data_IF_160598275516
#
_entry.id   IF_160598275516
#
_cell.length_a   1.000
_cell.length_b   1.000
_cell.length_c   1.000
_cell.angle_alpha   90.00
_cell.angle_beta   90.00
_cell.angle_gamma   90.00
#
_symmetry.space_group_name_H-M   'P 1'
#
loop_
_entity.id
_entity.type
_entity.pdbx_description
1 polymer ?
#
# COMPACT_ATOMS: atom_id res chain seq x y z
N UNK A 1 -16.72 -98.83 24.50
CA UNK A 1 -15.36 -99.17 24.46
C UNK A 1 -14.30 -98.20 23.30
N UNK A 2 -13.33 -97.59 23.82
CA UNK A 2 -12.14 -96.94 23.46
C UNK A 2 -12.19 -95.72 22.38
N UNK A 3 -11.73 -94.93 22.99
CA UNK A 3 -10.56 -94.01 23.00
C UNK A 3 -9.95 -93.70 21.92
N UNK A 4 -9.98 -92.68 21.45
CA UNK A 4 -8.53 -91.85 21.57
C UNK A 4 -8.51 -90.80 20.64
N UNK A 5 -7.99 -89.73 21.36
CA UNK A 5 -6.99 -88.83 20.29
C UNK A 5 -7.37 -87.20 19.41
N UNK A 6 -7.67 -86.16 20.08
CA UNK A 6 -7.26 -84.55 19.53
C UNK A 6 -7.11 -84.35 18.40
N UNK A 7 -7.78 -83.57 18.28
CA UNK A 7 -7.34 -81.61 18.00
C UNK A 7 -6.51 -81.62 16.65
N UNK A 8 -6.94 -80.77 15.37
CA UNK A 8 -6.68 -79.97 14.87
C UNK A 8 -7.12 -79.15 13.76
N UNK A 9 -7.46 -77.50 13.83
CA UNK A 9 -7.47 -76.50 13.16
C UNK A 9 -9.00 -76.51 12.20
N UNK A 10 -9.94 -75.31 13.17
CA UNK A 10 -10.59 -74.53 12.17
C UNK A 10 -9.50 -73.24 11.95
N UNK A 11 -8.95 -73.24 10.45
CA UNK A 11 -8.51 -72.44 9.98
C UNK A 11 -9.89 -70.98 9.41
N UNK A 12 -10.01 -69.56 9.84
CA UNK A 12 -10.89 -68.85 10.28
C UNK A 12 -10.40 -68.15 8.87
N UNK A 13 -11.54 -68.15 7.89
CA UNK A 13 -11.67 -67.23 6.40
C UNK A 13 -11.72 -65.88 7.18
N UNK A 14 -10.57 -65.40 7.21
CA UNK A 14 -10.43 -64.28 6.50
C UNK A 14 -9.71 -63.44 5.31
N UNK A 15 -10.71 -63.52 4.41
CA UNK A 15 -10.22 -62.53 3.38
C UNK A 15 -9.96 -61.43 3.42
N UNK A 16 -8.47 -61.16 3.06
CA UNK A 16 -7.85 -59.97 3.24
C UNK A 16 -8.73 -58.87 2.96
N UNK A 17 -8.77 -57.95 3.28
CA UNK A 17 -9.38 -56.60 3.27
C UNK A 17 -8.16 -55.46 2.49
N UNK A 18 -8.43 -55.74 1.04
CA UNK A 18 -7.12 -54.77 0.20
C UNK A 18 -7.39 -53.46 0.43
N UNK A 19 -6.04 -53.04 1.18
CA UNK A 19 -6.11 -51.67 1.53
C UNK A 19 -5.98 -50.77 0.27
N UNK A 20 -7.02 -50.21 -0.68
CA UNK A 20 -6.68 -49.40 -1.72
C UNK A 20 -6.09 -47.89 -1.03
N UNK A 21 -4.93 -48.02 -1.95
CA UNK A 21 -3.78 -47.36 -1.40
C UNK A 21 -4.42 -45.66 -1.56
N UNK A 22 -3.96 -45.22 -0.47
CA UNK A 22 -3.86 -43.91 -0.47
C UNK A 22 -3.27 -43.38 -1.50
N UNK A 23 -4.07 -42.47 -2.71
CA UNK A 23 -4.07 -41.82 -3.61
C UNK A 23 -3.10 -40.52 -3.08
N UNK A 24 -1.79 -40.20 -3.42
CA UNK A 24 -1.25 -39.08 -3.27
C UNK A 24 -2.01 -37.99 -3.06
N UNK A 25 -2.56 -37.16 -1.88
CA UNK A 25 -2.66 -35.92 -2.07
C UNK A 25 -2.78 -35.18 -2.61
N UNK A 26 -2.86 -34.85 -4.08
CA UNK A 26 -2.96 -33.45 -4.65
C UNK A 26 -3.23 -32.62 -4.12
N UNK A 27 -2.17 -31.78 -3.40
CA UNK A 27 -1.61 -30.69 -2.66
C UNK A 27 -2.60 -29.81 -4.04
N UNK A 28 -3.87 -29.54 -3.34
CA UNK A 28 -4.84 -28.12 -3.82
C UNK A 28 -3.79 -26.69 -3.56
N UNK A 29 -3.59 -26.39 -4.68
CA UNK A 29 -2.45 -24.66 -4.34
C UNK A 29 -3.55 -23.73 -3.58
N UNK A 30 -2.70 -23.48 -2.31
CA UNK A 30 -3.26 -23.08 -1.36
C UNK A 30 -3.62 -21.18 -2.27
N UNK A 31 -4.46 -21.08 -3.00
CA UNK A 31 -4.66 -19.91 -3.45
C UNK A 31 -5.37 -18.43 -2.34
N UNK A 32 -5.04 -19.17 -1.01
CA UNK A 32 -5.09 -18.00 0.31
C UNK A 32 -4.02 -16.90 0.24
N UNK A 33 -4.34 -15.60 0.73
CA UNK A 33 -3.53 -14.56 0.47
C UNK A 33 -1.82 -14.96 1.59
N UNK A 34 -1.83 -16.06 2.27
CA UNK A 34 -0.95 -16.49 2.61
C UNK A 34 -0.43 -17.55 2.07
N UNK A 35 -0.65 -18.30 1.63
CA UNK A 35 -0.49 -19.41 0.55
C UNK A 35 0.36 -18.81 -0.30
N UNK A 36 -0.24 -17.44 -1.15
CA UNK A 36 0.70 -17.00 -2.74
C UNK A 36 1.85 -16.18 -2.43
N UNK A 37 1.74 -15.64 -0.73
CA UNK A 37 2.73 -15.02 -0.18
C UNK A 37 4.06 -16.13 0.22
N UNK A 38 3.52 -16.95 0.29
CA UNK A 38 4.41 -18.37 1.02
C UNK A 38 5.11 -18.36 -0.10
N UNK A 39 4.47 -18.94 -1.58
CA UNK A 39 4.95 -19.98 -2.28
C UNK A 39 5.55 -18.75 -3.11
N UNK A 40 5.33 -17.49 -3.40
CA UNK A 40 6.74 -16.17 -3.77
C UNK A 40 7.94 -16.56 -3.54
N UNK A 41 7.87 -16.57 -1.99
CA UNK A 41 9.06 -16.49 -0.65
C UNK A 41 9.58 -17.35 -1.23
N UNK A 42 8.80 -18.98 -1.16
CA UNK A 42 9.81 -19.91 -0.87
C UNK A 42 10.67 -20.48 -2.83
N UNK A 43 9.99 -19.23 -3.70
CA UNK A 43 10.69 -19.04 -5.08
C UNK A 43 12.75 -19.31 -4.75
N UNK A 44 13.25 -20.05 -5.19
CA UNK A 44 14.56 -19.98 -5.21
C UNK A 44 15.65 -18.85 -6.01
N UNK A 45 16.82 -18.35 -5.10
CA UNK A 45 17.12 -17.18 -6.12
C UNK A 45 16.52 -15.67 -5.89
N UNK A 46 16.87 -14.94 -6.67
CA UNK A 46 16.06 -13.42 -6.63
C UNK A 46 14.66 -13.04 -6.72
N UNK A 47 13.85 -14.15 -7.17
CA UNK A 47 12.33 -14.34 -7.20
C UNK A 47 11.66 -14.21 -5.97
N UNK A 48 12.32 -14.78 -5.10
CA UNK A 48 11.62 -14.56 -3.44
C UNK A 48 12.48 -13.66 -3.01
N UNK A 49 12.59 -12.35 -3.62
CA UNK A 49 13.03 -10.84 -3.32
C UNK A 49 12.70 -9.96 -3.63
N UNK A 50 12.40 -10.32 -5.52
CA UNK A 50 11.88 -9.24 -5.87
C UNK A 50 10.32 -8.61 -5.54
N UNK A 51 10.04 -7.34 -5.32
CA UNK A 51 8.91 -6.62 -5.80
C UNK A 51 8.79 -5.79 -6.50
N UNK A 52 7.86 -5.87 -7.99
CA UNK A 52 8.10 -4.65 -8.84
C UNK A 52 7.00 -3.75 -8.21
N UNK A 53 7.62 -2.38 -8.25
CA UNK A 53 7.10 -0.91 -7.65
C UNK A 53 7.24 -0.14 -8.82
N UNK A 54 6.25 0.90 -9.11
CA UNK A 54 5.86 1.34 -10.46
C UNK A 54 5.01 2.27 -10.32
N UNK A 55 4.83 3.40 -10.78
CA UNK A 55 3.51 4.25 -11.60
C UNK A 55 3.46 4.03 -13.30
N UNK A 56 2.12 3.46 -13.33
CA UNK A 56 1.77 2.92 -14.40
C UNK A 56 1.97 4.26 -15.47
N UNK A 57 1.72 5.01 -15.30
CA UNK A 57 1.74 6.79 -15.99
C UNK A 57 3.37 7.19 -16.75
N UNK A 58 4.51 6.37 -15.46
CA UNK A 58 5.84 6.99 -15.95
C UNK A 58 6.48 5.52 -16.04
N UNK A 59 5.91 5.12 -16.11
CA UNK A 59 6.26 2.82 -16.28
C UNK A 59 7.55 3.16 -17.26
N UNK A 60 8.96 2.83 -16.49
CA UNK A 60 10.18 2.52 -17.24
C UNK A 60 11.03 1.54 -17.03
N UNK A 61 10.87 0.53 -17.69
CA UNK A 61 11.28 -0.83 -17.38
C UNK A 61 12.66 -1.27 -16.93
N UNK A 62 13.88 -0.09 -17.01
CA UNK A 62 14.91 -0.09 -16.69
C UNK A 62 15.24 0.26 -15.42
N UNK A 63 14.17 1.27 -14.91
CA UNK A 63 14.07 2.17 -13.75
C UNK A 63 13.35 1.18 -12.70
N UNK A 64 12.47 0.44 -13.08
CA UNK A 64 12.04 -0.18 -12.20
C UNK A 64 12.24 -1.42 -11.79
N UNK A 65 12.89 -2.29 -13.19
CA UNK A 65 14.03 -3.41 -12.06
C UNK A 65 15.30 -2.68 -11.23
N UNK A 66 15.98 -1.73 -11.48
CA UNK A 66 16.72 -1.08 -11.20
C UNK A 66 16.06 -0.91 -9.36
N UNK A 67 15.15 -0.35 -9.47
CA UNK A 67 14.54 -0.02 -8.39
C UNK A 67 14.32 -1.02 -7.64
N UNK A 68 13.98 -2.40 -8.25
CA UNK A 68 13.29 -3.53 -7.40
C UNK A 68 14.86 -4.01 -6.89
N UNK A 69 15.77 -4.55 -7.77
CA UNK A 69 17.14 -5.23 -7.09
C UNK A 69 18.05 -4.82 -6.30
N UNK A 70 18.22 -3.11 -5.89
CA UNK A 70 18.69 -1.97 -5.26
C UNK A 70 18.81 -2.49 -4.01
N UNK A 71 17.40 -2.79 -3.54
CA UNK A 71 16.77 -2.84 -2.25
C UNK A 71 17.70 -4.19 -1.81
N UNK A 72 17.70 -5.47 -2.46
CA UNK A 72 18.32 -6.40 -1.94
C UNK A 72 19.44 -6.28 -2.29
N UNK A 73 20.82 -5.08 -2.90
CA UNK A 73 22.07 -5.08 -3.65
C UNK A 73 22.10 -6.13 -4.29
N UNK A 74 21.00 -6.43 -5.48
CA UNK A 74 21.11 -7.23 -6.77
C UNK A 74 21.80 -7.14 -7.44
N UNK A 75 22.84 -7.05 -8.71
CA UNK A 75 23.61 -6.70 -9.88
C UNK A 75 23.39 -7.45 -10.80
N UNK A 76 22.81 -6.14 -11.77
CA UNK A 76 22.15 -6.48 -13.11
C UNK A 76 23.24 -6.53 -13.91
N UNK A 77 23.26 -7.38 -15.15
CA UNK A 77 24.35 -7.52 -16.12
C UNK A 77 23.50 -8.25 -17.31
N UNK A 78 24.11 -7.48 -18.48
CA UNK A 78 23.69 -8.13 -19.44
C UNK A 78 25.21 -8.48 -20.16
N UNK A 79 24.65 -10.15 -20.64
CA UNK A 79 25.84 -11.10 -20.95
C UNK A 79 25.39 -11.46 -22.43
N UNK A 80 26.07 -10.64 -23.29
CA UNK A 80 26.32 -11.45 -25.08
C UNK A 80 26.94 -12.50 -24.46
N UNK A 81 26.15 -13.81 -25.55
CA UNK A 81 26.51 -15.06 -25.61
C UNK A 81 26.69 -16.08 -26.62
N UNK A 82 27.13 -14.85 -27.94
CA UNK A 82 27.78 -15.25 -29.23
C UNK A 82 26.95 -14.70 -29.86
N UNK A 83 27.01 -15.27 -31.33
CA UNK A 83 26.02 -15.02 -32.63
C UNK A 83 24.91 -16.21 -32.44
N UNK A 84 23.68 -15.97 -32.64
CA UNK A 84 22.59 -17.11 -32.53
C UNK A 84 22.53 -17.93 -33.70
N UNK A 85 22.55 -19.03 -33.47
CA UNK A 85 22.30 -20.33 -34.26
C UNK A 85 22.23 -20.51 -34.98
N UNK A 86 20.36 -19.68 -35.56
CA UNK A 86 19.51 -19.90 -36.20
C UNK A 86 19.67 -18.41 -37.42
N UNK A 87 20.42 -17.42 -36.53
CA UNK A 87 20.75 -16.15 -37.42
C UNK A 87 21.94 -15.91 -37.12
N UNK A 88 22.61 -15.80 -38.02
CA UNK A 88 24.34 -15.53 -37.70
C UNK A 88 24.29 -14.41 -37.76
N UNK A 89 23.42 -13.36 -38.36
CA UNK A 89 23.07 -11.89 -38.48
C UNK A 89 22.82 -11.26 -36.97
N UNK A 90 22.25 -11.93 -35.96
CA UNK A 90 22.18 -11.60 -34.39
C UNK A 90 23.03 -12.20 -33.58
N UNK A 91 23.10 -11.48 -32.70
CA UNK A 91 23.89 -12.08 -31.37
C UNK A 91 22.63 -12.28 -29.84
N UNK A 92 23.15 -13.29 -29.50
CA UNK A 92 22.01 -14.00 -28.30
C UNK A 92 22.55 -13.03 -27.28
N UNK A 93 21.27 -12.53 -26.52
CA UNK A 93 21.99 -11.56 -25.15
C UNK A 93 20.57 -12.05 -24.03
N UNK A 94 21.19 -12.25 -22.67
CA UNK A 94 20.85 -12.54 -21.40
C UNK A 94 21.24 -11.46 -20.41
N UNK A 95 19.49 -11.07 -19.80
CA UNK A 95 19.66 -10.29 -18.43
C UNK A 95 19.72 -11.14 -17.44
N UNK A 96 21.21 -11.00 -16.61
CA UNK A 96 21.06 -12.09 -15.43
C UNK A 96 20.56 -10.94 -14.16
N UNK A 97 20.26 -11.34 -12.55
CA UNK A 97 20.47 -10.65 -11.43
C UNK A 97 20.88 -11.18 -10.68
N UNK A 98 22.05 -11.42 -9.99
CA UNK A 98 22.98 -12.06 -9.36
C UNK A 98 23.21 -13.44 -10.22
N UNK A 99 23.71 -13.36 -11.39
CA UNK A 99 23.86 -14.72 -12.15
C UNK A 99 22.34 -15.30 -12.26
N UNK A 100 21.23 -15.07 -11.92
CA UNK A 100 20.05 -15.45 -12.58
C UNK A 100 19.50 -15.11 -13.53
N UNK A 101 19.55 -15.88 -14.89
CA UNK A 101 18.98 -15.07 -15.92
C UNK A 101 17.16 -14.72 -15.85
N UNK A 102 16.90 -13.66 -16.00
CA UNK A 102 15.50 -13.19 -15.85
C UNK A 102 14.97 -13.21 -17.25
N UNK A 103 15.52 -12.67 -18.82
CA UNK A 103 14.97 -12.82 -19.65
C UNK A 103 16.43 -13.17 -20.57
N UNK A 104 16.08 -13.58 -22.04
CA UNK A 104 17.25 -13.64 -22.91
C UNK A 104 16.40 -12.88 -24.43
N UNK A 105 17.21 -12.90 -25.57
CA UNK A 105 16.86 -13.08 -26.69
C UNK A 105 17.88 -12.78 -27.96
N UNK A 106 17.55 -12.71 -28.83
CA UNK A 106 18.85 -12.39 -29.85
C UNK A 106 18.07 -11.14 -30.47
N UNK A 107 19.47 -10.02 -31.37
CA UNK A 107 19.27 -9.02 -31.61
C UNK A 107 20.48 -8.57 -32.38
N UNK A 108 19.93 -7.44 -33.77
CA UNK A 108 21.00 -7.41 -34.33
C UNK A 108 21.96 -6.33 -33.34
N UNK A 109 21.76 -5.35 -32.66
CA UNK A 109 22.76 -4.23 -31.50
C UNK A 109 21.97 -4.87 -30.07
N UNK A 110 23.37 -4.52 -29.73
CA UNK A 110 23.30 -4.22 -27.66
C UNK A 110 22.36 -2.87 -27.99
N UNK A 111 22.30 -1.79 -27.87
CA UNK A 111 21.58 -1.16 -27.56
C UNK A 111 19.63 -1.27 -27.33
N UNK A 112 19.30 -2.31 -28.90
CA UNK A 112 18.11 -2.51 -28.58
C UNK A 112 17.54 -3.79 -28.26
N UNK A 113 19.05 -5.15 -27.51
CA UNK A 113 18.70 -5.97 -26.96
C UNK A 113 18.52 -5.50 -25.28
N UNK A 114 19.27 -4.37 -25.12
CA UNK A 114 19.23 -3.80 -23.35
C UNK A 114 17.76 -3.39 -23.32
N UNK A 115 17.39 -2.88 -24.13
CA UNK A 115 15.51 -1.98 -24.13
C UNK A 115 14.86 -2.89 -24.09
N UNK A 116 14.83 -4.10 -24.91
CA UNK A 116 14.16 -5.62 -25.19
C UNK A 116 14.32 -6.37 -24.14
N UNK A 117 15.50 -6.93 -23.56
CA UNK A 117 15.91 -7.69 -22.51
C UNK A 117 15.23 -7.25 -21.07
N UNK A 118 14.79 -5.34 -20.88
CA UNK A 118 14.11 -5.11 -19.46
C UNK A 118 13.21 -5.53 -19.76
N UNK A 119 12.58 -4.95 -20.76
CA UNK A 119 10.84 -5.16 -21.19
C UNK A 119 10.24 -6.78 -20.74
N UNK A 120 11.18 -7.72 -21.61
CA UNK A 120 11.19 -9.09 -21.02
C UNK A 120 10.96 -9.59 -19.92
N UNK A 121 12.17 -8.61 -18.56
CA UNK A 121 12.41 -9.10 -17.72
C UNK A 121 11.40 -8.83 -16.75
N UNK A 122 11.02 -7.84 -16.94
CA UNK A 122 9.59 -7.10 -16.13
C UNK A 122 8.79 -7.93 -16.38
N UNK A 123 7.84 -8.38 -17.87
CA UNK A 123 6.94 -9.42 -18.15
C UNK A 123 7.18 -11.23 -17.25
N UNK A 124 8.00 -11.31 -17.35
CA UNK A 124 8.88 -12.56 -16.84
C UNK A 124 8.79 -12.71 -15.52
N UNK A 125 9.03 -11.72 -14.94
CA UNK A 125 9.00 -11.31 -13.49
C UNK A 125 7.83 -11.48 -12.87
N UNK A 126 6.76 -10.47 -13.70
CA UNK A 126 5.03 -10.48 -13.08
C UNK A 126 4.24 -11.32 -13.32
N UNK A 127 4.77 -12.58 -13.65
CA UNK A 127 4.35 -14.12 -13.60
C UNK A 127 4.71 -14.62 -12.06
N UNK A 128 5.47 -14.39 -11.83
CA UNK A 128 6.24 -15.17 -10.59
C UNK A 128 6.77 -14.11 -9.39
N UNK A 129 6.51 -12.56 -9.11
CA UNK A 129 6.52 -11.69 -8.33
C UNK A 129 5.43 -10.63 -8.23
N UNK A 130 5.36 -10.70 -6.92
CA UNK A 130 4.48 -9.19 -6.98
C UNK A 130 4.29 -8.30 -7.35
N UNK A 131 3.59 -7.05 -7.86
CA UNK A 131 3.67 -5.93 -8.62
C UNK A 131 2.65 -4.59 -7.54
N UNK A 132 3.29 -3.70 -7.57
CA UNK A 132 2.55 -2.22 -6.40
C UNK A 132 2.88 -1.49 -7.48
N UNK A 133 1.49 -1.05 -8.21
CA UNK A 133 1.21 -0.14 -8.95
C UNK A 133 1.00 1.48 -7.68
N UNK A 134 1.57 2.17 -8.33
CA UNK A 134 1.29 3.75 -7.96
C UNK A 134 0.82 4.47 -8.41
N UNK A 135 -0.67 4.73 -7.69
CA UNK A 135 -1.82 5.86 -8.02
C UNK A 135 -1.15 7.13 -8.31
N UNK A 136 -1.41 8.26 -8.90
CA UNK A 136 -1.52 9.72 -9.23
C UNK A 136 -2.40 9.93 -8.28
N UNK A 137 -1.59 10.65 -7.06
CA UNK A 137 -2.93 11.19 -6.27
C UNK A 137 -3.74 12.21 -6.47
N UNK A 138 -5.37 11.96 -6.58
CA UNK A 138 -6.20 13.12 -7.13
C UNK A 138 -5.35 14.40 -6.32
N UNK A 139 -5.93 15.44 -7.18
CA UNK A 139 -5.89 16.97 -6.48
C UNK A 139 -6.82 17.54 -5.65
N UNK A 140 -7.77 16.53 -5.38
CA UNK A 140 -8.61 16.91 -4.58
C UNK A 140 -8.43 15.79 -3.24
N UNK A 141 -7.42 14.87 -2.97
CA UNK A 141 -7.81 14.54 -1.87
C UNK A 141 -7.98 15.03 -0.61
N UNK A 142 -8.24 14.27 0.39
CA UNK A 142 -9.02 15.04 1.77
C UNK A 142 -7.57 15.58 2.16
N UNK A 143 -7.37 16.69 3.04
CA UNK A 143 -5.93 17.34 3.88
C UNK A 143 -6.48 17.82 5.06
N UNK A 144 -5.09 17.28 5.69
CA UNK A 144 -5.11 17.73 6.81
C UNK A 144 -5.43 19.13 7.33
N UNK A 145 -5.96 19.86 7.51
CA UNK A 145 -5.93 21.63 8.05
C UNK A 145 -5.98 21.59 9.70
N UNK A 146 -4.63 22.98 10.41
CA UNK A 146 -4.57 22.65 11.51
C UNK A 146 -6.31 22.52 12.93
N UNK A 147 -7.34 23.00 12.07
CA UNK A 147 -8.92 23.03 13.13
C UNK A 147 -9.26 21.95 12.51
N UNK A 148 -9.13 21.21 12.73
CA UNK A 148 -9.45 19.51 12.56
C UNK A 148 -9.62 18.61 13.88
N UNK A 149 -10.50 19.23 14.96
CA UNK A 149 -10.60 18.60 16.31
C UNK A 149 -10.91 17.71 15.70
N UNK A 150 -10.74 16.32 16.57
CA UNK A 150 -11.67 14.70 16.46
C UNK A 150 -12.34 14.94 17.28
N UNK A 151 -13.55 15.22 16.64
CA UNK A 151 -14.89 14.85 16.75
C UNK A 151 -15.72 13.17 16.86
N UNK A 152 -15.06 12.95 17.44
CA UNK A 152 -15.71 11.25 18.44
C UNK A 152 -16.95 11.94 17.80
N UNK A 153 -18.00 10.95 17.14
CA UNK A 153 -19.32 10.60 16.19
C UNK A 153 -20.39 10.15 17.79
N UNK A 154 -20.20 10.58 18.56
CA UNK A 154 -21.25 10.09 19.41
C UNK A 154 -22.40 10.98 19.96
N UNK A 155 -23.13 11.33 18.68
CA UNK A 155 -24.28 11.90 18.52
C UNK A 155 -25.26 11.77 19.28
N UNK A 156 -25.48 11.78 20.92
CA UNK A 156 -26.95 12.34 21.45
C UNK A 156 -26.98 13.51 21.69
N UNK A 157 -28.43 13.85 21.73
CA UNK A 157 -28.42 15.52 21.15
C UNK A 157 -28.67 16.14 22.57
N UNK A 158 -27.23 16.75 23.25
CA UNK A 158 -28.08 17.45 24.62
C UNK A 158 -27.86 19.12 24.03
N UNK A 159 -29.03 19.79 24.18
CA UNK A 159 -29.24 21.37 24.41
C UNK A 159 -28.10 22.03 25.29
N UNK A 160 -27.31 22.74 24.14
CA UNK A 160 -26.34 23.92 24.98
C UNK A 160 -26.98 24.87 24.89
N UNK A 161 -27.50 25.35 25.85
CA UNK A 161 -28.22 27.10 26.09
C UNK A 161 -27.09 27.66 26.86
N UNK A 162 -26.34 28.37 26.18
CA UNK A 162 -25.18 29.11 27.05
C UNK A 162 -24.25 30.50 26.55
N UNK A 163 -25.12 30.73 25.34
CA UNK A 163 -23.92 31.77 24.87
C UNK A 163 -24.89 33.10 25.65
N UNK A 164 -23.55 34.28 26.05
CA UNK A 164 -24.41 35.71 25.67
C UNK A 164 -24.61 36.36 25.35
N UNK A 165 -25.14 36.18 23.57
CA UNK A 165 -25.98 36.42 22.64
C UNK A 165 -27.26 36.08 22.90
N UNK A 166 -27.44 34.34 23.52
CA UNK A 166 -28.35 33.75 23.45
C UNK A 166 -29.19 34.34 24.69
N UNK A 167 -28.62 34.96 25.66
CA UNK A 167 -29.20 35.77 26.92
C UNK A 167 -29.07 36.88 26.27
N UNK A 168 -28.81 37.37 25.55
CA UNK A 168 -29.62 38.88 24.97
C UNK A 168 -30.45 38.81 24.27
N UNK A 169 -30.96 37.67 22.96
CA UNK A 169 -32.21 37.76 22.58
C UNK A 169 -33.22 37.26 23.25
N UNK A 170 -33.02 36.33 24.61
CA UNK A 170 -33.57 36.54 25.64
C UNK A 170 -34.65 37.95 25.87
N UNK A 171 -33.94 38.03 26.48
CA UNK A 171 -34.04 39.15 27.09
C UNK A 171 -34.82 40.52 26.01
N UNK A 172 -34.67 40.34 24.76
CA UNK A 172 -35.32 40.99 23.73
C UNK A 172 -37.06 40.05 23.37
N UNK A 173 -37.42 39.45 23.80
CA UNK A 173 -38.88 38.59 23.80
C UNK A 173 -38.50 37.58 22.80
N UNK A 174 -37.38 37.42 22.12
CA UNK A 174 -36.81 35.72 20.97
C UNK A 174 -37.15 34.60 21.77
N UNK A 175 -38.28 33.37 21.86
CA UNK A 175 -38.40 32.66 22.19
C UNK A 175 -38.36 31.38 21.29
N UNK A 176 -37.26 31.48 20.38
CA UNK A 176 -36.67 30.51 19.28
C UNK A 176 -37.64 30.08 18.20
N UNK A 177 -36.85 30.18 17.48
CA UNK A 177 -37.09 30.13 15.34
C UNK A 177 -36.44 31.06 15.08
N UNK A 178 -36.61 30.75 13.41
CA UNK A 178 -35.42 31.31 12.60
C UNK A 178 -36.11 33.31 12.78
N UNK A 179 -35.14 34.40 12.62
CA UNK A 179 -34.83 35.31 12.40
C UNK A 179 -36.15 35.90 10.85
N UNK A 180 -36.90 36.86 10.77
CA UNK A 180 -37.34 37.26 9.85
C UNK A 180 -38.77 37.19 9.74
N UNK A 181 -39.83 38.12 9.10
CA UNK A 181 -41.28 38.23 8.88
C UNK A 181 -42.24 36.43 8.81
N UNK A 182 -41.08 35.75 8.38
CA UNK A 182 -41.79 34.65 7.94
C UNK A 182 -41.25 33.17 8.36
N UNK A 183 -40.53 33.65 9.32
CA UNK A 183 -39.48 32.67 10.21
C UNK A 183 -38.50 31.99 9.42
N UNK A 184 -37.81 32.68 8.64
CA UNK A 184 -36.76 32.12 7.43
C UNK A 184 -35.69 32.00 7.94
N UNK A 185 -35.17 32.75 8.99
CA UNK A 185 -33.87 32.58 9.61
C UNK A 185 -33.47 31.46 9.89
N UNK A 186 -32.20 31.24 10.54
CA UNK A 186 -31.43 30.32 10.76
C UNK A 186 -31.88 29.95 11.92
N UNK A 187 -32.44 28.07 12.37
CA UNK A 187 -33.15 28.04 14.02
C UNK A 187 -32.43 27.60 14.72
N UNK A 188 -30.78 27.14 14.33
CA UNK A 188 -30.15 26.68 15.30
C UNK A 188 -29.25 27.94 15.38
N UNK A 189 -28.49 28.52 16.37
CA UNK A 189 -27.81 29.20 17.57
C UNK A 189 -26.51 28.79 16.60
N UNK A 190 -26.01 29.92 15.57
CA UNK A 190 -24.65 29.44 15.01
C UNK A 190 -24.32 29.70 16.26
N UNK A 191 -23.01 28.46 16.89
CA UNK A 191 -22.45 27.79 17.63
C UNK A 191 -20.84 28.71 17.31
N UNK A 192 -20.91 29.57 18.30
CA UNK A 192 -19.39 30.15 18.05
C UNK A 192 -18.53 29.45 17.34
N UNK A 193 -18.00 29.21 15.89
CA UNK A 193 -16.56 28.66 15.55
C UNK A 193 -16.19 29.27 16.35
N UNK A 194 -15.35 28.76 17.04
CA UNK A 194 -13.89 28.99 17.69
C UNK A 194 -13.06 29.73 16.63
N UNK A 195 -13.34 30.69 16.93
CA UNK A 195 -12.23 31.55 15.35
C UNK A 195 -11.16 31.44 16.67
N UNK A 196 -10.74 30.83 16.18
CA UNK A 196 -9.05 31.22 16.21
C UNK A 196 -8.49 32.36 16.33
N UNK A 197 -8.56 33.09 17.26
CA UNK A 197 -7.99 34.77 17.10
C UNK A 197 -6.85 34.98 16.02
N UNK A 198 -8.11 35.32 14.79
CA UNK A 198 -6.92 35.86 13.92
C UNK A 198 -6.07 37.61 14.10
N UNK A 199 -5.24 37.38 14.96
CA UNK A 199 -3.75 38.08 15.20
C UNK A 199 -3.67 38.58 13.81
N UNK A 200 -3.66 40.01 13.57
CA UNK A 200 -3.01 40.55 12.61
C UNK A 200 -2.36 40.59 11.75
N UNK A 201 -2.32 41.18 10.62
CA UNK A 201 -0.75 41.06 9.41
C UNK A 201 0.33 41.60 10.44
N UNK A 202 1.02 40.51 10.42
CA UNK A 202 2.23 41.12 11.84
C UNK A 202 2.81 40.40 12.24
N UNK A 203 1.92 39.11 12.86
CA UNK A 203 2.67 37.48 13.94
C UNK A 203 2.84 36.30 12.62
N UNK A 204 4.41 35.96 12.98
CA UNK A 204 4.60 34.75 12.83
C UNK A 204 3.43 33.95 12.73
N UNK A 205 2.62 32.80 12.03
CA UNK A 205 2.08 31.85 12.40
C UNK A 205 2.77 30.84 12.96
N UNK A 206 3.18 30.92 13.97
CA UNK A 206 3.96 29.88 15.01
C UNK A 206 3.00 28.53 14.48
N UNK A 207 3.02 27.61 13.79
CA UNK A 207 2.38 26.19 13.89
C UNK A 207 2.58 25.88 15.30
N UNK A 208 1.67 25.52 15.93
CA UNK A 208 1.93 24.50 17.40
C UNK A 208 2.44 23.30 16.58
N UNK A 209 3.84 23.17 16.94
CA UNK A 209 4.56 22.01 16.75
C UNK A 209 4.25 20.90 17.27
N UNK A 210 2.94 21.44 18.83
CA UNK A 210 2.86 20.04 19.58
C UNK A 210 2.16 19.18 18.67
N UNK A 211 0.92 19.79 17.95
CA UNK A 211 -0.18 19.52 17.07
C UNK A 211 0.15 18.64 16.08
N UNK A 212 1.45 19.23 15.68
CA UNK A 212 1.78 18.30 13.91
C UNK A 212 3.04 17.07 14.78
N UNK A 213 2.93 17.23 15.77
CA UNK A 213 3.78 15.97 16.50
C UNK A 213 2.94 15.04 16.49
N UNK A 214 1.56 15.27 17.56
CA UNK A 214 0.72 14.44 18.18
C UNK A 214 -0.14 13.64 16.38
N UNK A 215 -0.36 14.13 15.89
CA UNK A 215 -0.64 13.90 14.89
C UNK A 215 0.06 13.29 13.67
N UNK A 216 0.88 13.46 13.75
CA UNK A 216 2.16 12.30 13.40
C UNK A 216 2.37 11.32 14.04
N UNK A 217 2.56 10.84 15.39
CA UNK A 217 2.49 10.09 16.10
C UNK A 217 1.60 9.13 16.00
N UNK A 218 0.44 9.56 16.34
CA UNK A 218 -1.16 8.85 16.02
C UNK A 218 -0.98 8.21 14.45
N UNK A 219 -0.11 9.15 13.44
CA UNK A 219 0.03 8.45 12.34
C UNK A 219 0.82 7.34 12.76
N UNK A 220 1.77 7.09 12.92
CA UNK A 220 2.99 6.25 13.18
C UNK A 220 2.12 5.15 13.52
N UNK A 221 1.71 5.16 15.13
CA UNK A 221 1.30 4.15 15.94
C UNK A 221 -0.16 3.37 15.13
N UNK A 222 -0.47 4.15 14.32
CA UNK A 222 -1.80 3.51 13.15
C UNK A 222 -1.21 2.47 12.78
N UNK A 223 -2.49 1.49 12.71
CA UNK A 223 -2.28 0.44 11.19
C UNK A 223 -2.12 0.98 9.63
N UNK A 224 -2.63 2.30 9.44
CA UNK A 224 -3.22 3.11 8.49
C UNK A 224 -1.51 3.33 8.01
N UNK A 225 -1.96 2.53 6.08
CA UNK A 225 -0.69 2.94 5.57
C UNK A 225 -1.06 4.13 4.08
N UNK A 226 -2.07 4.57 4.31
CA UNK A 226 -2.96 5.77 3.33
C UNK A 226 -2.02 7.26 3.47
N UNK A 227 -1.54 7.43 2.82
CA UNK A 227 -0.65 8.99 3.11
C UNK A 227 -1.65 10.07 3.99
N UNK A 228 -0.94 10.85 5.05
CA UNK A 228 -1.62 12.08 5.47
C UNK A 228 -1.08 13.11 4.09
N UNK A 229 -2.29 13.81 4.01
CA UNK A 229 -2.00 15.27 2.94
C UNK A 229 -1.83 16.08 3.51
N UNK A 230 -1.00 17.38 3.82
CA UNK A 230 -1.38 18.70 4.34
C UNK A 230 -1.85 19.75 3.37
N UNK A 231 -3.00 20.46 4.01
CA UNK A 231 -3.68 21.74 3.32
C UNK A 231 -2.22 22.60 2.39
N UNK A 232 -2.81 22.94 1.07
CA UNK A 232 -1.12 24.12 0.67
C UNK A 232 -1.92 25.49 1.16
N UNK A 233 -2.65 25.68 2.43
CA UNK A 233 -2.58 27.25 3.19
C UNK A 233 -0.96 26.95 3.83
N UNK A 234 -0.34 25.96 4.76
CA UNK A 234 0.90 25.92 4.55
C UNK A 234 2.04 27.09 4.70
N UNK A 235 2.68 27.96 4.65
CA UNK A 235 3.90 28.49 4.28
C UNK A 235 5.12 27.69 4.00
N UNK A 236 6.19 28.22 3.36
CA UNK A 236 7.15 27.59 2.98
C UNK A 236 7.82 27.50 4.32
N UNK A 237 8.17 27.74 5.19
CA UNK A 237 8.68 27.54 6.88
C UNK A 237 8.30 27.16 6.87
N UNK A 238 6.83 26.85 7.53
CA UNK A 238 6.07 25.86 8.17
C UNK A 238 6.09 24.17 7.29
N UNK A 239 5.77 24.46 6.28
CA UNK A 239 6.19 22.94 5.39
C UNK A 239 7.38 22.49 5.89
N UNK A 240 8.59 23.33 5.74
CA UNK A 240 10.04 22.71 6.62
C UNK A 240 9.97 22.40 7.98
N UNK A 241 8.96 23.09 8.48
CA UNK A 241 8.88 22.25 9.92
C UNK A 241 8.13 20.98 9.77
N UNK A 242 7.21 20.85 9.14
CA UNK A 242 6.51 19.92 9.18
C UNK A 242 7.27 18.77 8.29
N UNK A 243 8.21 19.02 7.58
CA UNK A 243 9.30 17.90 7.03
C UNK A 243 10.31 17.91 7.81
N UNK A 244 10.76 18.13 9.04
CA UNK A 244 11.74 18.57 10.21
C UNK A 244 11.37 17.32 11.32
N UNK A 245 9.89 17.26 11.25
CA UNK A 245 9.38 16.82 12.63
C UNK A 245 8.87 15.10 11.77
N UNK A 246 8.73 15.14 10.54
CA UNK A 246 8.30 13.72 9.69
C UNK A 246 9.54 13.39 9.66
N UNK A 247 10.39 13.83 9.13
CA UNK A 247 11.81 13.07 9.02
C UNK A 247 12.49 12.20 10.86
N UNK A 248 12.18 12.81 11.66
CA UNK A 248 12.71 12.60 12.92
C UNK A 248 12.18 11.15 13.22
N UNK A 249 10.84 11.48 12.42
CA UNK A 249 9.81 9.92 13.05
C UNK A 249 9.93 9.17 11.96
N UNK A 250 10.92 9.17 11.13
CA UNK A 250 11.48 8.48 10.16
C UNK A 250 10.55 8.06 8.85
N UNK A 251 9.60 8.94 8.84
CA UNK A 251 8.53 9.09 8.06
C UNK A 251 9.17 9.78 6.59
N UNK A 252 8.47 9.60 5.39
CA UNK A 252 8.67 9.89 4.00
C UNK A 252 7.68 11.58 4.11
N UNK A 253 8.63 12.53 3.67
CA UNK A 253 7.83 13.73 3.39
C UNK A 253 7.65 14.19 1.87
N UNK A 254 6.87 14.67 1.09
CA UNK A 254 7.03 15.21 0.04
C UNK A 254 5.85 16.33 -0.45
N UNK A 255 6.79 17.31 -0.56
CA UNK A 255 5.82 18.27 -1.70
C UNK A 255 5.39 18.24 -2.92
N UNK A 256 3.95 17.83 -3.67
CA UNK A 256 3.33 18.10 -4.62
C UNK A 256 3.06 19.68 -5.22
N UNK A 257 2.89 19.40 -6.36
CA UNK A 257 1.84 20.98 -7.17
C UNK A 257 3.41 22.01 -7.20
N UNK A 258 3.05 23.25 -7.46
CA UNK A 258 3.37 24.16 -7.59
C UNK A 258 2.54 25.63 -7.43
N UNK A 259 3.36 26.31 -6.60
CA UNK A 259 2.51 27.73 -6.22
C UNK A 259 2.10 27.77 -4.78
N UNK A 260 0.52 27.92 -5.66
CA UNK A 260 -0.58 27.74 -4.61
C UNK A 260 -1.43 26.21 -4.23
N UNK A 261 -1.23 25.62 -5.06
CA UNK A 261 -1.73 24.35 -5.36
C UNK A 261 -0.84 23.08 -4.62
N UNK A 262 0.63 24.00 -3.86
CA UNK A 262 1.31 23.09 -3.37
C UNK A 262 1.21 22.73 -1.94
N UNK A 263 1.29 21.10 -2.31
CA UNK A 263 0.31 20.25 -0.55
C UNK A 263 2.08 19.62 -0.17
N UNK A 264 1.94 19.46 0.79
CA UNK A 264 2.82 18.28 1.59
C UNK A 264 1.83 17.49 1.93
N UNK A 265 2.65 16.15 1.54
CA UNK A 265 2.29 14.73 1.79
C UNK A 265 2.93 13.72 2.47
N UNK A 266 2.73 13.11 3.46
CA UNK A 266 3.47 12.31 4.61
C UNK A 266 2.84 11.22 4.42
N UNK A 267 3.86 9.95 4.35
CA UNK A 267 3.91 8.54 3.68
C UNK A 267 4.69 7.53 5.38
N UNK A 268 4.19 6.51 5.28
CA UNK A 268 5.23 5.79 6.14
C UNK A 268 6.20 4.75 4.95
N UNK A 269 7.34 5.02 5.38
CA UNK A 269 8.74 4.31 4.91
C UNK A 269 8.64 2.81 5.25
N UNK A 270 7.95 2.20 3.98
CA UNK A 270 7.49 0.55 4.10
C UNK A 270 8.26 -0.16 2.97
N UNK A 271 8.76 -1.25 3.36
CA UNK A 271 9.48 -1.86 2.52
C UNK A 271 8.44 -2.87 1.55
N UNK A 272 8.70 -3.12 0.29
CA UNK A 272 7.32 -3.25 -0.66
C UNK A 272 6.78 -4.65 -0.35
N UNK A 273 7.34 -5.83 -0.09
CA UNK A 273 7.64 -6.43 1.09
C UNK A 273 6.31 -6.22 1.92
N UNK A 274 6.21 -5.31 3.23
CA UNK A 274 5.85 -5.13 4.51
C UNK A 274 4.08 -3.94 3.71
N UNK A 275 4.56 -3.70 2.82
CA UNK A 275 3.09 -3.17 1.49
C UNK A 275 2.18 -3.91 1.22
N UNK A 276 3.07 -5.53 -0.10
CA UNK A 276 2.22 -6.23 -0.36
C UNK A 276 1.28 -6.73 0.67
N UNK A 277 2.10 -7.16 2.41
CA UNK A 277 0.92 -7.58 3.30
C UNK A 277 0.13 -6.66 3.49
N UNK A 278 0.56 -5.41 3.70
CA UNK A 278 -0.67 -4.61 3.99
C UNK A 278 -1.21 -4.25 3.44
N UNK A 279 -1.32 -4.59 2.00
CA UNK A 279 -2.10 -4.21 0.64
C UNK A 279 -3.58 -5.28 0.55
N UNK A 280 -2.60 -6.59 0.99
CA UNK A 280 -3.31 -7.86 1.21
C UNK A 280 -4.47 -8.16 2.42
N UNK A 281 -4.28 -7.11 3.34
CA UNK A 281 -5.04 -6.98 4.35
C UNK A 281 -6.37 -6.21 4.12
N UNK A 282 -6.09 -5.30 3.19
CA UNK A 282 -7.28 -4.41 2.83
C UNK A 282 -7.47 -4.73 1.41
N UNK A 283 -7.62 -6.03 1.29
CA UNK A 283 -8.41 -6.32 -0.41
C UNK A 283 -7.64 -6.20 -1.38
N UNK A 284 -6.49 -5.70 -1.63
CA UNK A 284 -5.18 -5.56 -2.80
C UNK A 284 -5.28 -3.90 -3.40
N UNK A 285 -6.05 -3.00 -2.57
CA UNK A 285 -6.25 -1.53 -2.98
C UNK A 285 -6.38 -0.88 -1.98
N UNK A 286 -5.64 0.32 -2.16
CA UNK A 286 -5.84 1.22 -1.71
C UNK A 286 -5.69 2.98 -1.91
N UNK A 287 -5.81 4.14 -1.54
CA UNK A 287 -5.85 5.06 -2.09
C UNK A 287 -4.70 5.44 -3.31
N UNK A 288 -3.78 5.06 -2.43
CA UNK A 288 -2.15 4.85 -3.24
C UNK A 288 -1.57 4.21 -4.60
N UNK A 289 -2.00 2.88 -3.38
CA UNK A 289 -1.36 1.73 -4.42
C UNK A 289 -2.32 0.55 -4.99
N UNK A 290 -2.16 0.00 -5.89
CA UNK A 290 -2.65 -1.26 -6.16
C UNK A 290 -1.91 -2.53 -6.62
N UNK A 291 -1.92 -3.59 -5.68
CA UNK A 291 -1.33 -4.86 -5.58
C UNK A 291 -2.27 -5.72 -6.66
N UNK A 292 -0.96 -5.89 -7.51
CA UNK A 292 -1.29 -6.94 -8.98
C UNK A 292 -0.04 -8.23 -8.38
N UNK A 293 -1.01 -9.76 -8.42
CA UNK A 293 -0.58 -10.73 -8.22
C UNK A 293 0.23 -11.46 -9.02
N UNK A 294 0.88 -12.15 -9.09
CA UNK A 294 1.46 -13.10 -9.82
C UNK A 294 0.81 -14.01 -10.40
N UNK A 295 1.04 -13.83 -12.25
CA UNK A 295 -0.67 -15.12 -12.33
C UNK A 295 -0.19 -16.14 -12.60
N UNK A 296 1.16 -16.53 -12.35
CA UNK A 296 1.64 -18.51 -12.33
C UNK A 296 0.97 -18.44 -10.81
N UNK A 297 0.81 -17.80 -10.08
CA UNK A 297 -0.14 -17.98 -8.50
C UNK A 297 -1.73 -18.08 -8.02
N UNK A 298 -2.39 -17.25 -9.28
CA UNK A 298 -3.34 -16.98 -9.14
C UNK A 298 -4.51 -18.32 -9.94
N UNK A 299 -3.99 -18.66 -11.37
CA UNK A 299 -4.60 -19.54 -12.57
C UNK A 299 -3.95 -20.85 -12.26
N UNK A 300 -4.16 -21.28 -10.89
CA UNK A 300 -3.53 -22.85 -10.62
C UNK A 300 -4.76 -23.26 -9.31
#
# INVERSE_FOLDING_TARGET
MNSRFDNHKHYNDRRPFKRKGRHPYKHRPDTTKYGIIHRVRTQTGVRSQIVLVYNPQLYEPISVLNNATQRFKGQIQIQNSGPDPNDKSRSCFSLNVNNERISHGSYLQESTAKKHLYELAIENLRKTCFSILRKTLPRDSPAVTLDSSTSDTNVQPQTAVGGIGAKMMLKMGWAGGGLGAQAQGITDIVQPTQQIERKGFGTHITIPIDKIREILQGYVESDNINAISFSPDFTKEERSVIHSVAQKMNLKSTSYGTGADRRLVIQKKLDPWQLVHKLLEVGGENEQYQLVMPTEFVNK
#
